data_IF_727341931006
#
_entry.id   IF_727341931006
#
_cell.length_a   1.000
_cell.length_b   1.000
_cell.length_c   1.000
_cell.angle_alpha   90.00
_cell.angle_beta   90.00
_cell.angle_gamma   90.00
#
_symmetry.space_group_name_H-M   'P 1'
#
loop_
_entity.id
_entity.type
_entity.pdbx_description
1 polymer ?
#
# COMPACT_ATOMS: atom_id res chain seq x y z
N UNK A 1 15.02 -22.74 -14.77
CA UNK A 1 14.31 -22.45 -13.58
C UNK A 1 13.02 -22.70 -13.16
N UNK A 2 12.67 -23.55 -12.78
CA UNK A 2 11.02 -24.31 -12.59
C UNK A 2 10.45 -22.81 -11.90
N UNK A 3 9.04 -22.81 -12.70
CA UNK A 3 8.22 -21.59 -12.33
C UNK A 3 8.08 -21.46 -10.42
N UNK A 4 7.76 -22.72 -10.26
CA UNK A 4 7.79 -23.08 -8.94
C UNK A 4 8.77 -22.46 -8.11
N UNK A 5 9.98 -22.54 -8.54
CA UNK A 5 11.16 -22.36 -7.41
C UNK A 5 11.30 -20.55 -8.26
N UNK A 6 10.78 -20.06 -8.88
CA UNK A 6 10.62 -18.49 -8.82
C UNK A 6 9.82 -18.27 -7.67
N UNK A 7 8.53 -18.16 -7.95
CA UNK A 7 7.56 -18.17 -6.60
C UNK A 7 8.00 -18.49 -5.64
N UNK A 8 8.48 -19.30 -5.05
CA UNK A 8 9.16 -19.76 -3.87
C UNK A 8 10.34 -18.82 -3.04
N UNK A 9 11.02 -18.53 -4.34
CA UNK A 9 12.21 -17.61 -4.00
C UNK A 9 11.63 -16.54 -3.82
N UNK A 10 11.20 -15.91 -4.41
CA UNK A 10 9.98 -14.47 -4.69
C UNK A 10 9.69 -14.52 -3.04
N UNK A 11 8.83 -15.08 -3.00
CA UNK A 11 8.04 -14.91 -1.63
C UNK A 11 8.68 -15.27 -0.12
N UNK A 12 9.96 -16.24 -0.18
CA UNK A 12 11.19 -16.48 1.31
C UNK A 12 11.52 -14.92 0.92
N UNK A 13 12.26 -14.19 -0.35
CA UNK A 13 12.76 -12.90 -0.13
C UNK A 13 11.79 -11.79 0.36
N UNK A 14 10.32 -12.26 0.11
CA UNK A 14 9.76 -11.43 0.32
C UNK A 14 9.66 -11.03 1.56
N UNK A 15 9.33 -12.34 2.81
CA UNK A 15 8.90 -12.64 3.56
C UNK A 15 10.28 -11.85 4.64
N UNK A 16 11.33 -12.51 4.18
CA UNK A 16 12.71 -12.11 4.93
C UNK A 16 13.00 -10.51 4.82
N UNK A 17 12.52 -9.45 3.48
CA UNK A 17 12.90 -8.27 3.69
C UNK A 17 11.56 -7.88 4.10
N UNK A 18 9.99 -8.35 4.65
CA UNK A 18 9.13 -8.06 5.46
C UNK A 18 9.78 -7.93 6.94
N UNK A 19 10.06 -9.37 7.50
CA UNK A 19 10.86 -9.15 8.65
C UNK A 19 12.24 -8.00 8.98
N UNK A 20 12.41 -7.65 7.88
CA UNK A 20 14.06 -6.74 8.09
C UNK A 20 12.97 -5.20 8.04
N UNK A 21 12.20 -4.46 7.55
CA UNK A 21 11.26 -4.06 7.25
C UNK A 21 10.83 -4.01 8.88
N UNK A 22 10.35 -4.48 9.42
CA UNK A 22 10.24 -4.64 11.03
C UNK A 22 10.47 -4.48 11.88
N UNK A 23 12.25 -4.62 11.55
CA UNK A 23 13.58 -4.31 12.78
C UNK A 23 13.64 -3.32 12.71
N UNK A 24 13.35 -1.95 11.87
CA UNK A 24 13.68 -0.74 11.45
C UNK A 24 12.37 -0.27 10.93
N UNK A 25 11.23 0.20 11.86
CA UNK A 25 10.12 0.89 10.63
C UNK A 25 10.22 1.93 10.56
N UNK A 26 10.57 3.14 11.30
CA UNK A 26 10.58 4.35 10.79
C UNK A 26 11.80 4.38 9.81
N UNK A 27 12.72 4.05 9.75
CA UNK A 27 13.65 3.62 8.48
C UNK A 27 13.04 3.50 7.34
N UNK A 28 11.98 2.57 7.70
CA UNK A 28 11.79 1.66 5.95
C UNK A 28 10.51 3.01 6.24
N UNK A 29 9.65 3.27 6.90
CA UNK A 29 8.51 4.34 6.59
C UNK A 29 9.48 5.83 5.84
N UNK A 30 10.62 6.22 6.32
CA UNK A 30 11.17 7.09 5.51
C UNK A 30 11.76 7.15 3.93
N UNK A 31 12.15 5.50 4.28
CA UNK A 31 12.07 4.68 2.23
C UNK A 31 11.03 4.79 1.76
N UNK A 32 9.65 4.66 2.52
CA UNK A 32 8.09 4.84 1.77
C UNK A 32 8.28 5.75 1.26
N UNK A 33 8.30 6.90 1.84
CA UNK A 33 8.47 8.53 1.99
C UNK A 33 9.26 9.10 0.33
N UNK A 34 10.30 8.20 0.72
CA UNK A 34 11.42 9.19 -0.43
C UNK A 34 10.85 8.57 -1.55
N UNK A 35 10.79 7.41 -1.64
CA UNK A 35 10.69 6.49 -2.91
C UNK A 35 8.80 6.86 -3.48
N UNK A 36 8.10 7.62 -2.62
CA UNK A 36 6.74 7.81 -3.01
C UNK A 36 7.14 9.27 -3.34
N UNK A 37 7.58 10.09 -2.85
CA UNK A 37 8.19 11.23 -3.56
C UNK A 37 8.93 11.44 -4.73
N UNK A 38 9.59 10.53 -5.20
CA UNK A 38 9.99 10.14 -6.61
C UNK A 38 9.18 9.86 -7.54
N UNK A 39 8.31 9.00 -7.16
CA UNK A 39 7.44 8.68 -7.89
C UNK A 39 6.61 9.51 -8.13
N UNK A 40 5.96 10.49 -7.13
CA UNK A 40 5.34 11.47 -7.88
C UNK A 40 6.06 12.70 -8.76
N UNK A 41 7.10 12.81 -8.15
CA UNK A 41 7.81 13.54 -9.05
C UNK A 41 7.78 13.00 -10.25
N UNK A 42 8.14 12.03 -10.66
CA UNK A 42 8.19 10.79 -12.34
C UNK A 42 6.23 11.23 -12.78
N UNK A 43 5.81 10.45 -11.90
CA UNK A 43 4.21 10.99 -12.90
C UNK A 43 3.41 12.13 -13.02
N UNK A 44 4.48 13.10 -11.81
CA UNK A 44 4.21 14.48 -12.45
C UNK A 44 4.79 15.17 -13.77
N UNK A 45 5.76 15.06 -13.86
CA UNK A 45 6.55 15.24 -14.86
C UNK A 45 6.42 14.16 -16.26
N UNK A 46 5.63 13.48 -16.31
CA UNK A 46 4.88 12.46 -17.39
C UNK A 46 3.57 13.17 -17.54
N UNK A 47 2.91 13.52 -16.07
CA UNK A 47 1.45 14.44 -16.69
C UNK A 47 1.13 15.62 -16.75
N UNK A 48 2.59 16.61 -16.75
CA UNK A 48 2.68 17.53 -17.37
C UNK A 48 3.02 17.51 -19.29
N UNK A 49 4.11 16.79 -19.38
CA UNK A 49 3.91 16.22 -20.67
C UNK A 49 3.10 15.67 -21.27
N UNK A 50 2.60 14.43 -21.17
CA UNK A 50 1.09 13.76 -21.30
C UNK A 50 -0.06 15.21 -21.48
N UNK A 51 -0.42 16.08 -20.62
CA UNK A 51 -1.19 17.28 -20.92
C UNK A 51 -1.39 17.95 -21.96
N UNK A 52 0.34 17.98 -22.48
CA UNK A 52 0.39 18.64 -23.90
C UNK A 52 -0.85 17.97 -24.96
N UNK A 53 -0.65 17.09 -25.26
CA UNK A 53 -0.75 16.29 -25.80
C UNK A 53 -2.69 15.73 -25.45
N UNK A 54 -3.37 16.06 -24.72
CA UNK A 54 -4.53 16.10 -24.41
C UNK A 54 -5.39 16.79 -25.41
N UNK A 55 -6.19 16.68 -25.74
CA UNK A 55 -7.39 17.53 -26.33
C UNK A 55 -8.66 18.09 -25.58
N UNK A 56 -9.05 19.32 -25.60
CA UNK A 56 -10.13 20.08 -24.85
C UNK A 56 -8.86 21.05 -23.79
N UNK A 57 -9.33 22.33 -24.20
CA UNK A 57 -8.55 23.52 -23.28
C UNK A 57 -8.74 22.83 -21.76
N UNK A 58 -9.72 22.61 -21.25
CA UNK A 58 -10.54 22.16 -19.98
C UNK A 58 -9.16 21.31 -19.15
N UNK A 59 -9.73 19.96 -19.86
CA UNK A 59 -8.27 18.95 -19.66
C UNK A 59 -6.70 18.99 -19.46
N UNK A 60 -6.86 20.05 -20.49
CA UNK A 60 -4.92 20.25 -20.64
C UNK A 60 -5.00 21.33 -19.11
N UNK A 61 -5.57 21.91 -19.26
CA UNK A 61 -5.35 22.82 -17.68
C UNK A 61 -5.14 22.03 -16.42
N UNK A 62 -6.42 21.52 -16.38
CA UNK A 62 -6.76 20.41 -15.28
C UNK A 62 -5.23 19.27 -15.03
N UNK A 63 -4.90 18.79 -16.54
CA UNK A 63 -3.36 17.62 -16.50
C UNK A 63 -2.34 18.38 -15.91
N UNK A 64 -2.13 20.01 -16.68
CA UNK A 64 -1.11 20.91 -16.05
C UNK A 64 -1.22 21.27 -14.61
N UNK A 65 -1.79 21.56 -13.68
CA UNK A 65 -2.57 22.11 -12.83
C UNK A 65 -1.94 20.95 -11.44
N UNK A 66 -2.55 19.35 -11.89
CA UNK A 66 -2.39 17.91 -11.29
C UNK A 66 -0.87 17.83 -11.37
N UNK A 67 -0.35 17.75 -12.72
CA UNK A 67 1.03 17.40 -12.59
C UNK A 67 2.06 18.17 -12.19
N UNK A 68 1.94 19.76 -11.92
CA UNK A 68 2.41 20.49 -11.33
C UNK A 68 2.44 20.31 -9.74
N UNK A 69 1.18 20.59 -9.03
CA UNK A 69 0.81 19.94 -7.89
C UNK A 69 1.70 18.70 -7.49
N UNK A 70 1.56 17.74 -7.87
CA UNK A 70 2.64 16.27 -8.25
C UNK A 70 4.21 16.14 -8.23
N UNK A 71 4.43 17.28 -8.84
CA UNK A 71 6.17 17.76 -9.18
C UNK A 71 6.38 18.47 -7.76
N UNK A 72 5.58 19.96 -7.40
CA UNK A 72 5.45 20.05 -5.96
C UNK A 72 5.31 19.11 -4.61
N UNK A 73 4.84 18.19 -4.68
CA UNK A 73 4.19 17.23 -3.61
C UNK A 73 5.69 16.40 -3.52
N UNK A 74 6.25 16.09 -4.98
CA UNK A 74 7.11 14.94 -4.68
C UNK A 74 8.16 15.51 -4.50
N UNK A 75 8.60 16.94 -4.58
CA UNK A 75 9.65 17.76 -4.33
C UNK A 75 9.80 17.98 -2.70
N UNK A 76 8.87 18.37 -1.98
CA UNK A 76 8.39 18.47 -0.42
C UNK A 76 8.92 17.13 0.00
N UNK A 77 8.68 16.47 -0.47
CA UNK A 77 8.80 14.63 0.05
C UNK A 77 10.21 14.16 0.60
N UNK A 78 11.19 15.06 -0.99
CA UNK A 78 12.43 14.68 -0.80
C UNK A 78 13.18 15.32 -0.04
N UNK A 79 13.04 17.50 0.02
CA UNK A 79 13.20 18.22 0.69
C UNK A 79 13.43 17.75 2.74
N UNK A 80 12.03 17.49 2.84
CA UNK A 80 11.70 16.77 4.05
C UNK A 80 11.01 15.45 4.07
N UNK A 81 11.74 14.32 4.10
CA UNK A 81 10.91 13.29 4.23
C UNK A 81 10.68 13.11 5.57
N UNK A 82 11.38 13.45 6.39
CA UNK A 82 10.47 13.01 8.12
C UNK A 82 9.01 13.73 8.28
N UNK A 83 8.95 14.75 7.35
CA UNK A 83 7.47 15.59 7.44
C UNK A 83 6.67 14.71 6.37
N UNK A 84 6.96 14.37 5.37
CA UNK A 84 6.47 13.92 4.47
C UNK A 84 5.92 12.36 4.92
N UNK A 85 6.76 11.89 5.78
CA UNK A 85 6.41 10.39 6.63
C UNK A 85 5.39 10.59 7.25
N UNK A 86 4.89 11.71 8.52
CA UNK A 86 3.88 12.23 9.12
C UNK A 86 2.97 12.37 7.99
N UNK A 87 2.59 13.13 6.72
CA UNK A 87 1.65 13.82 6.39
C UNK A 87 0.93 12.30 5.62
N UNK A 88 1.75 11.18 5.48
CA UNK A 88 1.43 10.19 4.17
C UNK A 88 1.01 9.74 5.13
N UNK A 89 1.57 9.07 6.63
CA UNK A 89 0.93 8.26 8.27
C UNK A 89 -0.53 9.01 8.36
N UNK A 90 -0.82 9.91 7.80
CA UNK A 90 -1.78 10.97 8.44
C UNK A 90 -2.81 10.94 7.55
N UNK A 91 -2.91 10.15 5.99
CA UNK A 91 -3.92 9.93 5.37
C UNK A 91 -4.08 8.99 5.22
N UNK A 92 -2.52 7.86 5.48
CA UNK A 92 -3.36 5.89 5.58
C UNK A 92 -3.98 6.25 6.65
N UNK A 93 -4.12 6.79 8.21
CA UNK A 93 -4.49 6.63 9.25
C UNK A 93 -6.43 7.25 9.08
N UNK A 94 -6.63 8.13 8.24
CA UNK A 94 -7.82 8.78 7.52
C UNK A 94 -8.18 7.69 6.84
N UNK A 95 -7.46 7.15 5.80
CA UNK A 95 -7.73 6.03 4.80
C UNK A 95 -8.76 5.06 5.53
N UNK A 96 -7.54 4.56 7.50
CA UNK A 96 -8.07 3.13 7.71
C UNK A 96 -9.75 3.58 8.22
N UNK A 97 -9.90 5.04 9.05
CA UNK A 97 -10.76 5.10 9.73
C UNK A 97 -12.20 4.80 8.36
N UNK A 98 -11.62 5.50 7.42
CA UNK A 98 -12.80 5.65 5.96
C UNK A 98 -13.28 3.84 5.31
N UNK A 99 -11.75 3.30 5.41
CA UNK A 99 -11.93 2.08 4.80
C UNK A 99 -13.19 1.29 6.39
N UNK A 100 -12.61 1.89 7.24
CA UNK A 100 -13.27 0.81 8.41
C UNK A 100 -14.59 0.82 8.68
N UNK A 101 -15.34 2.32 8.61
CA UNK A 101 -16.76 2.63 8.48
C UNK A 101 -17.42 2.46 6.94
N UNK A 102 -16.77 2.19 6.15
CA UNK A 102 -17.13 1.72 4.39
C UNK A 102 -17.09 0.29 5.01
N UNK A 103 -16.41 -0.06 5.36
CA UNK A 103 -16.78 -1.95 5.68
C UNK A 103 -17.96 -2.36 6.58
N UNK A 104 -18.27 -1.21 7.24
CA UNK A 104 -19.24 -1.88 8.61
C UNK A 104 -20.31 -1.71 7.64
N UNK A 105 -20.15 -0.08 7.06
CA UNK A 105 -22.16 -0.04 5.84
C UNK A 105 -22.19 -1.19 5.08
N UNK A 106 -21.31 -1.80 4.41
CA UNK A 106 -21.21 -2.63 3.62
C UNK A 106 -21.61 -4.77 4.05
N UNK A 107 -21.06 -4.68 5.43
CA UNK A 107 -21.41 -5.19 6.28
C UNK A 107 -22.84 -5.54 6.33
N UNK A 108 -23.65 -4.45 6.70
CA UNK A 108 -25.21 -3.96 6.96
C UNK A 108 -25.70 -4.21 5.94
N UNK A 109 -25.19 -4.51 4.66
CA UNK A 109 -25.76 -4.90 3.03
C UNK A 109 -25.99 -6.48 2.99
N UNK A 110 -24.75 -7.19 3.38
CA UNK A 110 -24.33 -8.45 3.34
C UNK A 110 -25.31 -9.40 4.64
N UNK A 111 -25.74 -8.47 5.08
CA UNK A 111 -26.56 -10.07 6.39
C UNK A 111 -27.09 -10.84 5.65
N UNK A 112 -27.17 -12.06 6.34
CA UNK A 112 -27.43 -13.83 5.98
C UNK A 112 -26.35 -13.90 5.15
N UNK A 113 -25.22 -12.85 4.63
CA UNK A 113 -24.29 -14.50 3.69
C UNK A 113 -23.07 -14.85 4.52
N UNK A 114 -22.30 -15.87 4.45
CA UNK A 114 -21.18 -16.07 5.05
C UNK A 114 -20.44 -14.45 5.69
N UNK A 115 -20.01 -13.82 4.98
CA UNK A 115 -19.42 -12.75 4.59
C UNK A 115 -19.46 -11.55 5.38
N UNK A 116 -20.81 -12.06 6.27
CA UNK A 116 -21.62 -10.45 7.01
C UNK A 116 -20.20 -10.16 8.53
N UNK A 117 -20.28 -11.61 9.20
CA UNK A 117 -19.52 -11.77 10.02
C UNK A 117 -17.69 -10.94 9.99
N UNK A 118 -16.95 -11.81 8.82
CA UNK A 118 -16.01 -11.33 9.03
C UNK A 118 -15.69 -9.79 8.57
N UNK A 119 -16.51 -9.68 7.09
CA UNK A 119 -16.37 -8.32 7.30
C UNK A 119 -16.44 -6.56 8.01
N UNK A 120 -17.54 -6.84 9.00
CA UNK A 120 -18.18 -6.42 10.19
C UNK A 120 -17.00 -6.33 11.28
N UNK A 121 -16.47 -7.74 11.71
CA UNK A 121 -15.29 -7.54 12.40
C UNK A 121 -13.94 -6.75 12.15
N UNK A 122 -13.73 -7.16 10.59
CA UNK A 122 -12.31 -6.30 9.72
C UNK A 122 -12.52 -4.85 9.98
N UNK A 123 -14.17 -4.32 9.73
CA UNK A 123 -13.93 -2.79 9.85
C UNK A 123 -14.31 -2.39 11.32
N UNK A 124 -14.90 -3.13 12.40
CA UNK A 124 -14.23 -2.29 13.71
C UNK A 124 -13.20 -2.51 14.01
N UNK A 125 -12.34 -3.90 13.72
CA UNK A 125 -11.12 -4.22 13.69
C UNK A 125 -9.89 -2.56 13.05
N UNK A 126 -10.21 -2.10 12.30
CA UNK A 126 -10.22 -1.13 10.97
C UNK A 126 -9.72 0.20 11.74
N UNK A 127 -11.37 0.48 12.19
CA UNK A 127 -11.68 1.94 13.13
C UNK A 127 -10.59 1.94 14.34
N UNK A 128 -10.67 0.58 15.25
CA UNK A 128 -10.40 0.33 16.97
C UNK A 128 -8.65 1.03 16.47
N UNK A 129 -7.73 0.14 14.82
CA UNK A 129 -6.56 0.42 15.07
C UNK A 129 -5.98 2.10 14.98
N UNK A 130 -7.06 2.62 13.79
CA UNK A 130 -6.99 3.78 13.77
C UNK A 130 -7.30 4.87 14.91
N UNK A 131 -8.03 4.71 15.93
CA UNK A 131 -8.16 5.27 16.99
C UNK A 131 -7.12 5.07 18.09
N UNK A 132 -6.59 3.57 18.26
CA UNK A 132 -5.30 3.40 18.62
C UNK A 132 -4.24 4.12 18.45
N UNK A 133 -4.15 4.17 17.23
CA UNK A 133 -2.79 4.48 16.71
C UNK A 133 -2.85 6.60 16.88
N UNK A 134 -4.23 6.52 16.67
CA UNK A 134 -4.28 8.26 16.90
C UNK A 134 -3.66 9.00 18.72
N UNK A 135 -4.59 7.96 19.01
CA UNK A 135 -4.17 8.17 20.59
C UNK A 135 -2.64 8.30 21.02
N UNK A 136 -2.12 7.35 20.56
CA UNK A 136 -0.80 7.29 20.44
C UNK A 136 0.22 8.49 20.25
N UNK A 137 -0.26 9.02 18.55
CA UNK A 137 0.60 10.21 18.38
C UNK A 137 0.03 11.08 19.13
N UNK A 138 -0.95 11.15 20.09
CA UNK A 138 -1.23 12.41 20.25
C UNK A 138 0.00 12.54 21.74
N UNK A 139 0.31 11.45 22.34
CA UNK A 139 1.00 11.18 23.23
C UNK A 139 2.83 11.35 22.67
N UNK A 140 2.73 10.89 21.79
CA UNK A 140 4.32 10.82 20.97
C UNK A 140 3.70 10.85 19.65
N UNK A 141 4.75 11.66 19.20
CA UNK A 141 4.31 11.81 17.49
C UNK A 141 5.76 11.10 17.02
N UNK A 142 6.10 10.64 17.43
CA UNK A 142 7.21 9.44 16.77
C UNK A 142 6.60 8.19 16.35
N UNK A 143 5.28 7.66 17.35
CA UNK A 143 4.83 6.68 16.73
C UNK A 143 3.89 6.41 15.13
N UNK A 144 3.32 7.93 14.92
CA UNK A 144 3.49 8.16 13.27
C UNK A 144 4.50 7.43 12.13
N UNK A 145 5.47 7.80 12.50
CA UNK A 145 6.50 8.10 12.07
C UNK A 145 7.09 6.33 11.62
N UNK A 146 6.36 5.59 12.29
CA UNK A 146 6.56 3.86 12.55
C UNK A 146 5.69 3.45 11.44
N UNK A 147 4.40 3.98 11.13
CA UNK A 147 3.39 3.40 10.51
C UNK A 147 3.21 3.01 9.47
N UNK A 148 4.01 3.44 8.49
CA UNK A 148 4.03 3.09 7.09
C UNK A 148 5.26 1.95 6.92
N UNK A 149 6.10 1.94 7.79
CA UNK A 149 7.23 0.93 7.46
C UNK A 149 6.70 -0.53 8.31
N UNK A 150 5.84 -0.11 9.65
CA UNK A 150 4.80 -1.45 9.82
C UNK A 150 4.05 -1.84 8.65
N UNK A 151 3.39 -0.84 8.27
CA UNK A 151 2.14 -0.85 7.36
C UNK A 151 3.06 -2.24 5.98
N UNK A 152 4.06 -1.77 5.31
CA UNK A 152 4.52 -2.16 4.31
C UNK A 152 5.56 -3.54 4.78
N UNK A 153 5.87 -3.19 6.47
CA UNK A 153 6.32 -4.98 6.85
C UNK A 153 5.66 -5.79 6.83
N UNK A 154 4.18 -6.08 7.41
CA UNK A 154 3.16 -6.91 7.41
C UNK A 154 2.68 -7.19 5.65
N UNK A 155 2.72 -6.09 5.01
CA UNK A 155 2.19 -6.33 3.69
C UNK A 155 3.19 -7.36 2.99
N UNK A 156 4.33 -7.09 2.97
CA UNK A 156 5.49 -7.86 2.27
C UNK A 156 5.25 -9.27 3.02
N UNK A 157 5.11 -9.64 4.52
CA UNK A 157 4.88 -10.44 4.79
C UNK A 157 3.88 -11.46 4.28
N UNK A 158 2.57 -10.70 4.56
CA UNK A 158 1.14 -11.31 3.67
C UNK A 158 1.75 -11.61 2.33
N UNK A 159 1.99 -10.68 1.50
CA UNK A 159 2.46 -11.18 0.17
C UNK A 159 3.03 -11.97 -0.29
N UNK A 160 3.96 -12.51 0.72
CA UNK A 160 5.54 -12.88 0.76
C UNK A 160 4.79 -14.65 0.99
N UNK A 161 4.14 -14.52 2.31
CA UNK A 161 3.07 -16.08 2.06
C UNK A 161 2.16 -16.42 0.97
N UNK A 162 1.77 -15.68 0.30
CA UNK A 162 0.69 -15.68 -0.42
C UNK A 162 1.59 -16.26 -2.15
N UNK A 163 2.74 -15.55 -2.21
CA UNK A 163 3.82 -16.29 -2.96
C UNK A 163 3.92 -17.68 -2.83
N UNK A 164 4.48 -17.80 -1.60
CA UNK A 164 4.67 -19.26 -1.25
C UNK A 164 3.89 -20.28 -1.28
N UNK A 165 2.38 -19.83 -0.95
CA UNK A 165 1.23 -20.78 -1.00
C UNK A 165 0.96 -21.12 -2.82
N UNK A 166 0.92 -19.74 -3.44
CA UNK A 166 0.93 -20.13 -5.06
C UNK A 166 2.53 -20.99 -5.33
N UNK A 167 3.53 -21.08 -5.13
CA UNK A 167 4.73 -22.25 -5.57
C UNK A 167 4.12 -23.27 -5.17
N UNK A 168 3.69 -23.63 -3.99
CA UNK A 168 3.28 -24.92 -3.44
C UNK A 168 1.72 -25.29 -4.32
N UNK A 169 1.32 -24.55 -4.80
CA UNK A 169 -0.44 -24.82 -5.87
C UNK A 169 0.71 -25.16 -7.44
N UNK A 170 1.49 -24.30 -7.94
CA UNK A 170 1.80 -24.36 -8.96
C UNK A 170 2.68 -25.58 -9.20
N UNK A 171 3.65 -26.17 -8.01
CA UNK A 171 4.02 -27.58 -7.65
C UNK A 171 3.16 -29.04 -8.10
N UNK A 172 1.54 -28.72 -7.66
CA UNK A 172 1.08 -29.38 -7.06
C UNK A 172 -0.27 -29.51 -8.62
N UNK A 173 -0.14 -28.36 -9.18
CA UNK A 173 -0.80 -28.42 -10.36
C UNK A 173 -0.51 -29.30 -11.46
N UNK A 174 -1.80 -30.57 -11.98
CA UNK A 174 -1.27 -31.32 -12.27
C UNK A 174 -0.83 -30.80 -13.99
N UNK A 175 0.66 -31.55 -14.21
CA UNK A 175 1.24 -31.25 -15.89
C UNK A 175 0.08 -31.53 -16.58
N UNK A 176 -0.10 -30.53 -17.64
CA UNK A 176 -1.35 -31.26 -18.85
C UNK A 176 -0.48 -31.41 -20.12
N UNK A 177 0.10 -32.63 -19.68
CA UNK A 177 1.30 -33.80 -20.67
C UNK A 177 0.09 -34.15 -21.22
N UNK A 178 -1.09 -34.20 -21.32
CA UNK A 178 -1.88 -35.24 -22.73
C UNK A 178 -2.61 -34.43 -23.46
N UNK A 179 -1.86 -33.27 -24.29
CA UNK A 179 -2.75 -32.54 -25.43
C UNK A 179 -1.62 -32.20 -26.44
N UNK A 180 -0.43 -33.06 -27.19
CA UNK A 180 -0.79 -33.29 -28.52
C UNK A 180 -0.14 -34.14 -28.88
N UNK A 181 -1.15 -35.59 -28.66
CA UNK A 181 -0.47 -36.69 -29.41
C UNK A 181 -0.70 -35.94 -31.02
#
# INVERSE_FOLDING_TARGET
MSDWVKWLLLGLLSIAFGVFVLGAPVVASVAVTVVTGVLLLIAGGLQVVGGFTVEGTGNKILSLIMGVVMLFLGWSFLDHPLQGTLTLATVVLILFMAGGIARIILSFQMKGTQFFWPTLISGILSILLAGIIWSYAASESAALLSLLGILLGIEMLFNGFGLVFMAFFVKNAPNDETKQA
#
